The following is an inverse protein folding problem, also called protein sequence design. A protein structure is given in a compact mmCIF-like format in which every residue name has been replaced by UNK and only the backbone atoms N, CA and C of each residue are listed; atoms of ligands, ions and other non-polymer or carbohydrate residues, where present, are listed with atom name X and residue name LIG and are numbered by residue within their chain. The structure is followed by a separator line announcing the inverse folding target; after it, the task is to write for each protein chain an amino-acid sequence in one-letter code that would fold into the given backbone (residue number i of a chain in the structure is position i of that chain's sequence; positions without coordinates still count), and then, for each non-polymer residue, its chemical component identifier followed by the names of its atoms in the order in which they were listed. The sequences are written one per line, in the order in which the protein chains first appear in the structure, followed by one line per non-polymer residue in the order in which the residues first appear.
data_IF_319741076107
#
_entry.id   IF_319741076107
#
_cell.length_a   1.000
_cell.length_b   1.000
_cell.length_c   1.000
_cell.angle_alpha   90.00
_cell.angle_beta   90.00
_cell.angle_gamma   90.00
#
_symmetry.space_group_name_H-M   'P 1'
#
loop_
_entity.id
_entity.type
_entity.pdbx_description
1 polymer ?
#
# COMPACT_ATOMS: atom_id res chain seq x y z
N UNK A 1 -24.76 9.98 2.24
CA UNK A 1 -24.92 8.50 3.22
C UNK A 1 -24.66 8.74 4.83
N UNK A 2 -25.51 8.25 5.52
CA UNK A 2 -25.54 8.60 6.85
C UNK A 2 -25.06 7.53 7.50
N UNK A 3 -24.18 7.01 6.83
CA UNK A 3 -23.26 5.60 7.44
C UNK A 3 -21.34 5.74 7.47
N UNK A 4 -21.12 6.24 8.18
CA UNK A 4 -19.34 6.14 7.61
C UNK A 4 -18.50 5.32 8.25
N UNK A 5 -19.14 3.85 8.38
CA UNK A 5 -18.96 3.11 9.23
C UNK A 5 -17.68 2.63 7.68
N UNK A 6 -18.71 2.06 6.94
CA UNK A 6 -18.30 1.86 5.66
C UNK A 6 -17.18 2.32 4.87
N UNK A 7 -17.41 4.18 5.00
CA UNK A 7 -16.44 4.79 4.04
C UNK A 7 -14.65 4.69 4.94
N UNK A 8 -15.29 4.70 6.49
CA UNK A 8 -14.00 4.69 7.19
C UNK A 8 -12.90 3.25 7.17
N UNK A 9 -14.09 2.02 7.28
CA UNK A 9 -13.24 0.71 6.72
C UNK A 9 -12.54 0.31 5.61
N UNK A 10 -13.14 1.32 4.52
CA UNK A 10 -12.41 1.79 3.18
C UNK A 10 -12.00 2.39 2.79
N UNK A 11 -11.76 3.63 3.34
CA UNK A 11 -11.12 4.96 3.03
C UNK A 11 -10.47 5.31 4.29
N UNK A 12 -10.43 5.21 5.62
CA UNK A 12 -10.57 5.94 7.02
C UNK A 12 -8.71 5.53 7.08
N UNK A 13 -8.15 6.29 8.20
CA UNK A 13 -6.73 5.99 8.08
C UNK A 13 -7.04 4.76 9.06
N UNK A 14 -5.85 4.65 8.92
CA UNK A 14 -5.34 2.86 9.62
C UNK A 14 -4.99 3.19 11.15
N UNK A 15 -4.66 3.13 12.13
CA UNK A 15 -3.39 3.31 13.08
C UNK A 15 -2.15 2.37 13.29
N UNK A 16 -1.43 2.75 13.91
CA UNK A 16 0.24 2.62 13.39
C UNK A 16 0.53 0.82 13.20
N UNK A 17 -0.82 0.17 14.68
CA UNK A 17 -0.24 -1.03 14.65
C UNK A 17 -1.77 -1.79 14.56
N UNK A 18 -1.88 -3.01 13.46
CA UNK A 18 -2.99 -3.95 13.66
C UNK A 18 -2.74 -5.12 13.98
N UNK A 19 -3.70 -5.90 14.69
CA UNK A 19 -3.72 -7.51 14.96
C UNK A 19 -4.93 -7.66 14.78
N UNK A 20 -4.79 -9.16 14.27
CA UNK A 20 -6.21 -9.80 13.98
C UNK A 20 -6.30 -11.45 14.24
N UNK A 21 -7.39 -11.57 15.03
CA UNK A 21 -7.44 -13.23 14.96
C UNK A 21 -8.43 -14.00 13.79
N UNK A 22 -7.52 -14.09 12.90
CA UNK A 22 -8.25 -14.98 11.01
C UNK A 22 -9.39 -15.90 11.44
N UNK A 23 -9.04 -16.61 12.67
CA UNK A 23 -9.87 -17.77 12.60
C UNK A 23 -11.07 -16.95 13.29
N UNK A 24 -11.29 -16.18 13.64
CA UNK A 24 -12.73 -15.38 14.67
C UNK A 24 -12.96 -14.46 13.75
N UNK A 25 -12.30 -13.57 12.61
CA UNK A 25 -12.68 -12.41 12.18
C UNK A 25 -11.51 -12.70 11.37
N UNK A 26 -11.88 -13.39 9.90
CA UNK A 26 -11.54 -13.48 8.71
C UNK A 26 -10.99 -12.45 7.86
N UNK A 27 -12.31 -11.65 7.84
CA UNK A 27 -12.62 -10.28 7.16
C UNK A 27 -11.86 -8.99 7.59
N UNK A 28 -10.28 -9.26 9.03
CA UNK A 28 -9.86 -8.35 9.80
C UNK A 28 -11.08 -6.59 9.85
N UNK A 29 -12.04 -6.60 10.18
CA UNK A 29 -12.85 -5.86 10.81
C UNK A 29 -12.20 -5.39 12.21
N UNK A 30 -12.11 -6.59 13.03
CA UNK A 30 -11.85 -5.90 14.51
C UNK A 30 -10.31 -5.69 14.99
N UNK A 31 -9.72 -4.74 15.09
CA UNK A 31 -8.50 -4.73 15.45
C UNK A 31 -8.34 -4.80 16.70
N UNK A 32 -7.05 -6.11 17.25
CA UNK A 32 -7.45 -6.01 18.58
C UNK A 32 -5.70 -5.95 19.13
N UNK A 33 -5.01 -5.03 18.27
CA UNK A 33 -3.87 -4.63 18.82
C UNK A 33 -3.52 -3.30 20.34
N UNK A 34 -4.61 -3.06 20.72
CA UNK A 34 -4.60 -2.09 21.52
C UNK A 34 -5.43 -3.07 23.02
N UNK A 35 -5.89 -4.23 23.07
CA UNK A 35 -5.91 -5.17 24.28
C UNK A 35 -4.81 -5.79 24.53
N UNK A 36 -4.90 -5.62 25.70
CA UNK A 36 -3.70 -6.22 26.55
C UNK A 36 -3.46 -7.55 26.24
N UNK A 37 -4.86 -8.26 26.16
CA UNK A 37 -4.55 -9.64 26.30
C UNK A 37 -3.69 -10.01 25.36
N UNK A 38 -3.40 -9.27 23.66
CA UNK A 38 -2.89 -9.96 23.00
C UNK A 38 -1.02 -9.32 23.36
N UNK A 39 -1.03 -8.47 24.14
CA UNK A 39 0.48 -8.01 23.54
C UNK A 39 1.43 -8.92 23.85
N UNK A 40 1.59 -9.55 24.38
CA UNK A 40 2.67 -10.96 23.92
C UNK A 40 2.77 -11.66 22.62
N UNK A 41 1.22 -11.44 21.67
CA UNK A 41 1.55 -12.28 20.84
C UNK A 41 2.40 -11.07 19.69
N UNK A 42 1.06 -10.03 20.26
CA UNK A 42 1.65 -8.95 18.86
C UNK A 42 2.98 -8.19 19.09
N UNK A 43 3.91 -8.24 20.45
CA UNK A 43 5.14 -8.03 20.55
C UNK A 43 6.45 -9.43 19.35
N UNK A 44 5.41 -10.13 19.84
CA UNK A 44 6.44 -11.59 19.24
C UNK A 44 6.22 -11.29 17.58
N UNK A 45 5.17 -11.35 17.00
CA UNK A 45 4.90 -10.90 15.92
C UNK A 45 5.77 -10.16 14.86
N UNK A 46 5.79 -8.38 16.11
CA UNK A 46 6.68 -7.49 15.08
C UNK A 46 8.25 -7.50 15.80
N UNK A 47 8.05 -8.77 16.39
CA UNK A 47 9.71 -8.91 16.38
C UNK A 47 10.07 -10.12 14.93
N UNK A 48 9.07 -10.91 14.88
CA UNK A 48 9.68 -11.67 13.44
C UNK A 48 9.37 -10.77 12.33
N UNK A 49 8.61 -9.80 11.82
CA UNK A 49 8.38 -8.98 11.04
C UNK A 49 9.45 -7.79 11.09
N UNK A 50 10.32 -7.33 12.02
CA UNK A 50 11.25 -6.39 12.04
C UNK A 50 12.75 -7.24 11.61
N UNK A 51 12.99 -8.30 12.55
CA UNK A 51 14.01 -8.97 11.81
C UNK A 51 14.23 -9.61 10.36
N UNK A 52 12.93 -9.97 9.95
CA UNK A 52 12.87 -10.46 8.28
C UNK A 52 13.12 -9.41 7.88
N UNK A 53 12.48 -8.36 7.79
CA UNK A 53 12.82 -6.75 7.24
C UNK A 53 14.05 -6.41 7.36
N UNK A 54 15.10 -6.52 8.19
CA UNK A 54 16.21 -6.16 8.58
C UNK A 54 17.41 -7.40 7.99
N UNK A 55 16.63 -8.62 8.12
CA UNK A 55 17.78 -9.69 6.92
C UNK A 55 17.44 -9.28 5.40
N UNK A 56 16.33 -9.17 5.02
CA UNK A 56 16.15 -8.50 3.93
C UNK A 56 16.78 -7.32 3.16
N UNK A 57 16.97 -6.62 4.30
CA UNK A 57 18.11 -4.81 4.47
C UNK A 57 16.73 -3.93 3.60
N UNK A 58 15.60 -4.67 4.03
CA UNK A 58 14.40 -3.40 3.67
C UNK A 58 14.80 -2.01 3.85
N UNK A 59 15.01 -1.28 3.26
CA UNK A 59 15.52 0.43 3.31
C UNK A 59 14.50 1.20 4.16
N UNK A 60 13.64 0.94 4.50
CA UNK A 60 12.72 1.83 5.52
C UNK A 60 12.88 1.29 6.66
N UNK A 61 13.36 0.04 7.35
CA UNK A 61 13.55 -0.47 8.51
C UNK A 61 14.56 0.15 8.92
N UNK A 62 15.74 0.15 7.89
CA UNK A 62 17.19 0.87 7.89
C UNK A 62 17.37 2.31 8.01
N UNK A 63 15.81 3.15 8.24
CA UNK A 63 16.11 4.37 8.25
C UNK A 63 16.53 5.51 6.70
N UNK A 64 16.79 4.33 5.57
CA UNK A 64 16.81 5.21 4.16
C UNK A 64 15.64 4.81 3.72
N UNK A 65 14.67 5.24 4.33
CA UNK A 65 13.14 5.44 3.19
C UNK A 65 12.88 6.38 1.75
N UNK A 66 13.82 7.54 1.91
CA UNK A 66 14.33 8.18 0.91
C UNK A 66 14.68 7.36 -0.50
N UNK A 67 15.50 6.81 -0.22
CA UNK A 67 16.30 5.57 -1.33
C UNK A 67 14.55 4.48 -1.53
N UNK A 68 13.58 4.16 -0.70
CA UNK A 68 12.54 3.49 -1.21
C UNK A 68 11.40 3.83 -1.86
N UNK A 69 11.23 5.47 -1.91
CA UNK A 69 10.38 6.37 -2.62
C UNK A 69 11.16 6.54 -3.83
N UNK A 70 12.24 6.66 -4.08
CA UNK A 70 12.93 7.04 -5.28
C UNK A 70 13.43 5.97 -6.11
N UNK A 71 13.26 4.75 -6.00
CA UNK A 71 13.08 3.74 -6.86
C UNK A 71 12.59 3.81 -7.58
N UNK A 72 12.93 3.76 -9.14
CA UNK A 72 12.01 3.64 -10.11
C UNK A 72 11.46 2.87 -10.43
N UNK A 73 10.52 3.24 -11.79
CA UNK A 73 9.24 1.80 -11.79
C UNK A 73 9.86 1.19 -12.41
N UNK A 74 9.85 -0.05 -12.44
CA UNK A 74 10.38 -1.22 -12.73
C UNK A 74 10.08 -1.16 -14.65
N UNK A 75 8.67 -1.06 -15.30
CA UNK A 75 8.09 -1.07 -16.63
C UNK A 75 9.14 0.05 -16.95
N UNK A 76 10.05 -0.10 -17.77
CA UNK A 76 10.34 1.05 -18.77
C UNK A 76 9.57 1.95 -19.85
N UNK A 77 8.75 0.70 -20.38
CA UNK A 77 7.71 1.09 -21.26
C UNK A 77 7.04 2.35 -20.87
N UNK A 78 6.29 2.14 -19.62
CA UNK A 78 5.03 2.56 -19.54
C UNK A 78 5.77 3.69 -18.29
N UNK A 79 6.84 3.36 -17.38
CA UNK A 79 7.54 4.92 -16.59
C UNK A 79 6.89 6.14 -16.77
N UNK A 80 6.58 7.09 -16.01
CA UNK A 80 6.55 8.12 -16.50
C UNK A 80 5.19 8.27 -17.26
N UNK A 81 4.36 7.01 -17.36
CA UNK A 81 3.44 7.51 -18.85
C UNK A 81 2.90 8.72 -18.71
N UNK A 82 1.75 9.38 -17.95
CA UNK A 82 1.16 10.56 -17.96
C UNK A 82 1.39 11.57 -18.56
N UNK A 83 2.93 11.67 -18.30
CA UNK A 83 3.71 12.94 -18.47
C UNK A 83 4.24 13.35 -20.03
N UNK A 84 4.45 11.60 -20.15
CA UNK A 84 5.07 11.03 -21.47
C UNK A 84 3.77 10.98 -22.59
N UNK A 85 2.88 10.96 -22.38
CA UNK A 85 1.48 10.74 -23.07
C UNK A 85 1.37 12.39 -23.44
N UNK A 86 0.98 13.08 -22.48
CA UNK A 86 0.56 14.64 -22.22
C UNK A 86 1.26 14.93 -23.26
N UNK A 87 3.22 14.85 -23.26
CA UNK A 87 3.90 15.59 -24.23
C UNK A 87 3.88 14.88 -25.91
N UNK A 88 3.25 14.03 -25.85
CA UNK A 88 2.95 13.41 -27.03
C UNK A 88 3.48 12.26 -27.89
N UNK A 89 3.72 11.63 -26.40
CA UNK A 89 4.67 10.15 -26.59
C UNK A 89 3.91 9.01 -26.87
N UNK A 90 3.35 8.69 -28.19
CA UNK A 90 3.23 7.17 -28.99
C UNK A 90 3.81 5.90 -27.48
N UNK A 91 2.90 5.52 -26.39
CA UNK A 91 2.98 4.60 -25.68
C UNK A 91 2.58 3.66 -25.65
N UNK A 92 3.01 2.47 -25.31
CA UNK A 92 2.35 0.95 -25.58
C UNK A 92 1.74 0.55 -24.43
N UNK A 93 0.57 0.75 -24.27
CA UNK A 93 -0.19 0.28 -23.07
C UNK A 93 -1.39 -0.78 -23.53
N UNK A 94 -1.28 -1.79 -23.14
CA UNK A 94 -1.61 -3.44 -23.61
C UNK A 94 -2.84 -3.52 -22.14
N UNK A 95 -2.94 -2.08 -21.17
CA UNK A 95 -3.76 -2.32 -20.42
C UNK A 95 -4.72 -1.40 -20.69
N UNK A 96 -4.95 -0.60 -21.45
CA UNK A 96 -6.00 0.49 -21.57
C UNK A 96 -6.05 0.29 -23.20
N UNK A 97 -7.72 0.79 -23.21
CA UNK A 97 -8.08 0.79 -24.85
C UNK A 97 -7.41 2.57 -25.32
N UNK A 98 -7.35 2.07 -26.37
CA UNK A 98 -7.28 3.61 -26.98
C UNK A 98 -8.51 4.46 -26.90
N UNK A 99 -9.80 4.42 -26.77
CA UNK A 99 -11.07 4.64 -26.58
C UNK A 99 -11.05 5.71 -25.17
N UNK A 100 -10.19 5.28 -23.74
CA UNK A 100 -10.10 5.21 -22.29
C UNK A 100 -9.24 6.97 -22.18
N UNK A 101 -8.44 6.88 -23.20
CA UNK A 101 -7.68 8.35 -23.20
C UNK A 101 -8.71 9.11 -23.26
N UNK A 102 -8.62 10.30 -22.33
CA UNK A 102 -9.37 11.68 -22.53
C UNK A 102 -8.24 12.42 -23.65
N UNK A 103 -8.79 13.35 -24.38
CA UNK A 103 -8.04 14.34 -25.08
C UNK A 103 -7.57 14.92 -24.23
N UNK A 104 -6.48 15.41 -24.37
CA UNK A 104 -5.61 16.68 -23.92
C UNK A 104 -6.69 18.15 -24.12
N UNK A 105 -7.86 18.07 -24.95
CA UNK A 105 -8.29 19.28 -25.57
C UNK A 105 -9.69 19.56 -24.91
N UNK A 106 -10.46 18.60 -23.87
CA UNK A 106 -11.36 18.67 -22.93
C UNK A 106 -10.80 19.36 -22.17
#
# INVERSE_FOLDING_TARGET
GLNEDYWNLSFGKRPEETLYDIRKDPDCIKNIAQNKKYNFIKDSLRKVLIEDLIINKDPRILGHGDLFDNYTYAEKRTRNFYKRYMNGESLDSDWVNSSDFENPSD
#
